data_IF_906398854626
#
_entry.id   IF_906398854626
#
_cell.length_a   1.000
_cell.length_b   1.000
_cell.length_c   1.000
_cell.angle_alpha   90.00
_cell.angle_beta   90.00
_cell.angle_gamma   90.00
#
_symmetry.space_group_name_H-M   'P 1'
#
loop_
_entity.id
_entity.type
_entity.pdbx_description
1 polymer ?
#
# COMPACT_ATOMS: atom_id res chain seq x y z
N UNK A 1 -6.34 -28.22 -37.88
CA UNK A 1 -7.50 -28.06 -37.42
C UNK A 1 -7.54 -26.31 -36.61
N UNK A 2 -7.29 -24.96 -37.53
CA UNK A 2 -7.22 -23.79 -36.27
C UNK A 2 -8.03 -23.48 -35.65
N UNK A 3 -8.30 -22.77 -34.70
CA UNK A 3 -9.26 -22.45 -33.72
C UNK A 3 -10.10 -21.39 -34.69
N UNK A 4 -11.36 -21.26 -34.23
CA UNK A 4 -12.41 -20.15 -35.23
C UNK A 4 -11.79 -18.79 -34.38
N UNK A 5 -11.67 -17.76 -35.65
CA UNK A 5 -11.51 -16.19 -34.81
C UNK A 5 -12.55 -16.12 -34.10
N UNK A 6 -12.05 -15.10 -33.23
CA UNK A 6 -12.51 -14.44 -32.26
C UNK A 6 -12.87 -13.25 -32.46
N UNK A 7 -14.44 -13.23 -32.45
CA UNK A 7 -15.34 -11.96 -32.02
C UNK A 7 -14.76 -10.55 -31.87
N UNK A 8 -14.59 -9.87 -32.78
CA UNK A 8 -13.82 -8.48 -31.60
C UNK A 8 -15.16 -7.33 -31.28
N UNK A 9 -16.09 -8.03 -31.51
CA UNK A 9 -17.37 -7.51 -30.80
C UNK A 9 -17.73 -7.86 -29.57
N UNK A 10 -17.43 -8.44 -29.39
CA UNK A 10 -17.98 -9.69 -27.57
C UNK A 10 -17.28 -8.39 -26.66
N UNK A 11 -17.94 -7.69 -26.14
CA UNK A 11 -17.84 -6.47 -24.79
C UNK A 11 -17.93 -7.39 -23.73
N UNK A 12 -16.96 -7.85 -23.46
CA UNK A 12 -16.65 -8.55 -22.15
C UNK A 12 -17.12 -7.31 -20.82
N UNK A 13 -18.40 -7.45 -20.78
CA UNK A 13 -18.91 -6.30 -19.29
C UNK A 13 -18.73 -6.60 -18.32
N UNK A 14 -17.33 -6.12 -17.85
CA UNK A 14 -16.51 -6.57 -16.21
C UNK A 14 -17.63 -6.73 -15.02
N UNK A 15 -17.77 -7.24 -14.67
CA UNK A 15 -19.06 -7.83 -12.95
C UNK A 15 -19.46 -6.21 -12.54
N UNK A 16 -20.45 -5.97 -12.33
CA UNK A 16 -21.21 -5.12 -11.69
C UNK A 16 -20.63 -5.31 -9.81
N UNK A 17 -19.54 -4.70 -9.85
CA UNK A 17 -18.83 -4.56 -8.32
C UNK A 17 -20.05 -4.57 -7.32
N UNK A 18 -20.39 -5.59 -5.98
CA UNK A 18 -21.23 -5.36 -4.87
C UNK A 18 -20.41 -4.50 -4.04
N UNK A 19 -20.72 -3.19 -3.44
CA UNK A 19 -20.26 -2.68 -2.59
C UNK A 19 -20.16 -3.82 -1.62
N UNK A 20 -18.75 -3.66 -1.11
CA UNK A 20 -18.33 -4.88 0.08
C UNK A 20 -18.87 -4.05 1.63
N UNK A 21 -20.15 -5.08 2.56
CA UNK A 21 -19.96 -4.92 3.55
C UNK A 21 -18.65 -4.98 4.14
N UNK A 22 -18.07 -5.40 3.64
CA UNK A 22 -16.38 -5.53 4.37
C UNK A 22 -15.50 -4.40 4.65
N UNK A 23 -15.36 -4.56 5.72
CA UNK A 23 -14.49 -3.60 6.80
C UNK A 23 -13.18 -3.18 6.18
N UNK A 24 -12.51 -2.10 6.50
CA UNK A 24 -11.06 -1.73 5.64
C UNK A 24 -9.56 -3.01 6.56
N UNK A 25 -10.02 -2.90 8.08
CA UNK A 25 -9.55 -4.12 8.67
C UNK A 25 -9.63 -5.87 8.22
N UNK A 26 -10.54 -6.07 7.99
CA UNK A 26 -11.12 -7.32 7.19
C UNK A 26 -10.63 -7.36 6.01
N UNK A 27 -10.76 -5.76 5.17
CA UNK A 27 -10.33 -6.54 3.68
C UNK A 27 -9.20 -6.80 3.14
N UNK A 28 -7.96 -5.56 4.43
CA UNK A 28 -7.00 -6.11 4.82
C UNK A 28 -5.67 -7.20 5.58
N UNK A 29 -6.89 -8.02 5.86
CA UNK A 29 -6.91 -9.00 6.38
C UNK A 29 -5.92 -8.73 7.76
N UNK A 30 -5.33 -6.97 8.21
CA UNK A 30 -4.97 -6.39 9.17
C UNK A 30 -5.13 -7.09 10.91
N UNK A 31 -5.63 -7.29 11.19
CA UNK A 31 -6.23 -8.18 12.63
C UNK A 31 -4.81 -8.67 13.08
N UNK A 32 -4.39 -8.41 14.11
CA UNK A 32 -2.82 -9.01 14.48
C UNK A 32 -1.97 -9.18 13.55
N UNK A 33 -1.66 -8.58 12.76
CA UNK A 33 -0.70 -8.67 11.56
C UNK A 33 0.00 -7.93 11.33
N UNK A 34 1.04 -8.19 11.15
CA UNK A 34 1.94 -7.11 10.43
C UNK A 34 2.25 -6.51 8.91
N UNK A 35 1.81 -5.97 8.61
CA UNK A 35 0.71 -4.91 7.10
C UNK A 35 2.13 -3.93 6.70
N UNK A 36 2.67 -4.12 6.05
CA UNK A 36 3.54 -3.00 5.15
C UNK A 36 3.07 -3.37 4.15
N UNK A 37 3.23 -1.91 3.97
CA UNK A 37 2.30 -0.46 3.07
C UNK A 37 3.54 -0.09 1.78
N UNK A 38 3.68 -0.18 0.78
CA UNK A 38 5.01 0.34 0.08
C UNK A 38 4.06 1.00 -1.17
N UNK A 39 4.63 1.64 -2.32
CA UNK A 39 4.35 2.19 -3.45
C UNK A 39 3.65 3.49 -3.48
N UNK A 40 3.00 4.39 -3.58
CA UNK A 40 2.54 5.61 -3.67
C UNK A 40 0.71 5.92 -3.57
N UNK A 41 0.43 7.23 -3.71
CA UNK A 41 -1.17 7.39 -3.54
C UNK A 41 -1.96 7.25 -2.36
N UNK A 42 -1.09 6.89 -1.02
CA UNK A 42 -2.02 6.72 -0.56
C UNK A 42 -1.50 6.10 1.19
N UNK A 43 -0.43 5.98 0.90
CA UNK A 43 0.54 4.78 2.42
C UNK A 43 0.07 5.25 3.47
N UNK A 44 0.43 6.56 3.80
CA UNK A 44 -0.16 7.14 5.48
C UNK A 44 -1.28 6.78 5.66
N UNK A 45 -2.23 7.26 4.99
CA UNK A 45 -3.68 7.44 4.80
C UNK A 45 -4.56 5.79 5.14
N UNK A 46 -3.62 4.96 4.53
CA UNK A 46 -3.85 3.51 4.88
C UNK A 46 -3.22 2.80 5.88
N UNK A 47 -2.03 4.06 6.87
CA UNK A 47 -1.34 3.03 7.56
C UNK A 47 -2.76 3.84 8.79
N UNK A 48 -2.89 5.18 8.73
CA UNK A 48 -3.65 5.64 9.92
C UNK A 48 -5.00 4.99 10.03
N UNK A 49 -5.37 5.17 8.67
CA UNK A 49 -6.97 4.58 8.69
C UNK A 49 -7.55 3.02 9.29
N UNK A 50 -6.02 2.20 9.34
CA UNK A 50 -5.73 0.95 9.65
C UNK A 50 -5.82 1.68 11.30
N UNK A 51 -4.84 2.15 12.20
CA UNK A 51 -4.50 2.60 13.40
C UNK A 51 -5.93 2.80 14.21
N UNK A 52 -6.19 3.82 13.57
CA UNK A 52 -7.69 4.29 13.74
C UNK A 52 -8.89 3.20 14.12
N UNK A 53 -8.73 1.77 13.16
CA UNK A 53 -9.32 0.82 13.40
C UNK A 53 -9.37 -0.65 14.46
N UNK A 54 -8.26 -0.87 14.65
CA UNK A 54 -7.36 -1.74 15.05
C UNK A 54 -7.43 -1.64 16.63
N UNK A 55 -7.21 -2.96 17.44
CA UNK A 55 -6.90 -2.82 19.29
C UNK A 55 -5.52 -2.65 18.79
N UNK A 56 -4.82 -1.41 19.84
CA UNK A 56 -3.69 -1.32 20.54
C UNK A 56 -2.64 -1.58 19.12
N UNK A 57 -2.40 -1.19 17.90
CA UNK A 57 -1.60 -1.08 17.14
C UNK A 57 -0.52 -0.29 17.12
N UNK A 58 0.83 -0.93 16.96
CA UNK A 58 1.72 0.15 16.19
C UNK A 58 1.64 0.76 15.32
N UNK A 59 2.32 1.84 15.29
CA UNK A 59 2.46 2.44 14.25
C UNK A 59 4.59 2.76 13.45
N UNK A 60 4.72 2.29 12.52
CA UNK A 60 6.42 2.47 12.49
C UNK A 60 6.47 2.53 10.80
N UNK A 61 7.83 2.76 11.03
CA UNK A 61 8.66 2.91 9.35
C UNK A 61 9.98 2.04 9.05
N UNK A 62 10.19 1.35 8.20
CA UNK A 62 11.34 0.60 7.56
C UNK A 62 12.05 1.83 7.15
N UNK A 63 11.52 2.57 6.92
CA UNK A 63 12.43 4.02 5.89
C UNK A 63 11.86 5.60 7.04
N UNK A 64 12.23 6.67 6.33
CA UNK A 64 12.25 7.60 6.72
C UNK A 64 10.57 8.16 6.50
N UNK A 65 9.99 8.81 7.96
CA UNK A 65 8.42 9.03 7.93
C UNK A 65 8.33 10.32 7.91
N UNK A 66 7.35 11.02 7.32
CA UNK A 66 7.29 12.22 8.10
C UNK A 66 6.35 12.66 9.52
N UNK A 67 6.74 13.90 10.11
CA UNK A 67 6.01 13.34 11.64
C UNK A 67 5.05 13.27 11.61
N UNK A 68 4.20 12.35 12.62
CA UNK A 68 2.76 12.03 12.89
C UNK A 68 2.09 11.69 14.04
N UNK A 69 2.71 12.69 14.72
CA UNK A 69 2.10 12.91 16.46
C UNK A 69 1.07 13.22 16.58
N UNK A 70 0.06 13.73 15.56
CA UNK A 70 -1.34 14.10 15.59
C UNK A 70 -1.98 13.13 14.89
N UNK A 71 -1.33 12.21 14.70
CA UNK A 71 -2.30 10.73 14.17
C UNK A 71 -2.26 9.04 15.28
N UNK A 72 -1.37 9.36 15.87
CA UNK A 72 -1.36 8.18 16.75
C UNK A 72 -1.58 8.84 18.31
N UNK A 73 -1.66 8.26 19.53
CA UNK A 73 -2.01 8.79 21.07
C UNK A 73 -0.33 9.06 21.46
N UNK A 74 0.34 8.15 21.04
CA UNK A 74 1.86 8.31 21.70
C UNK A 74 2.83 8.18 20.53
N UNK A 75 3.75 8.58 20.23
CA UNK A 75 5.29 8.54 19.67
C UNK A 75 6.29 9.04 20.77
N UNK A 76 6.93 7.32 20.67
CA UNK A 76 8.28 7.14 21.24
C UNK A 76 9.51 6.95 19.94
N UNK A 77 10.24 7.87 20.48
CA UNK A 77 11.22 7.97 19.82
C UNK A 77 12.67 6.88 20.30
N UNK A 78 13.15 6.28 20.31
CA UNK A 78 13.70 5.45 20.90
C UNK A 78 14.85 4.50 20.01
N UNK A 79 15.75 4.18 20.37
CA UNK A 79 16.38 2.79 20.10
C UNK A 79 16.44 1.66 20.86
N UNK A 80 15.59 1.38 21.57
CA UNK A 80 15.00 0.31 22.09
C UNK A 80 13.20 0.16 22.24
N UNK A 81 12.96 0.02 21.43
CA UNK A 81 11.62 0.12 20.96
C UNK A 81 10.78 -1.50 21.96
N UNK A 82 11.34 -2.51 22.41
CA UNK A 82 10.78 -3.43 22.77
C UNK A 82 10.28 -3.18 23.77
N UNK A 83 12.04 -2.52 25.16
CA UNK A 83 11.40 -1.94 26.45
C UNK A 83 10.11 -0.73 26.27
N UNK A 84 10.08 -0.16 24.79
CA UNK A 84 8.90 0.46 25.12
C UNK A 84 7.66 0.75 24.72
N UNK A 85 7.48 -0.93 23.95
CA UNK A 85 6.24 -1.88 23.96
C UNK A 85 5.77 -2.59 25.37
N UNK A 86 6.63 -2.59 26.45
CA UNK A 86 6.58 -3.32 27.62
C UNK A 86 6.34 -2.05 28.63
N UNK A 87 6.76 -1.54 28.19
CA UNK A 87 5.94 0.01 29.25
C UNK A 87 5.47 1.16 28.64
N UNK A 88 4.65 0.38 27.57
CA UNK A 88 3.19 1.00 27.30
C UNK A 88 2.20 1.05 28.14
N UNK A 89 1.56 2.01 28.29
CA UNK A 89 0.04 2.64 29.03
C UNK A 89 -1.55 1.98 28.23
N UNK A 90 -2.16 1.61 28.55
CA UNK A 90 -3.63 2.14 27.96
C UNK A 90 -4.17 3.08 27.22
N UNK A 91 -3.26 4.34 27.47
CA UNK A 91 -3.90 5.51 26.93
C UNK A 91 -2.93 5.62 25.53
N UNK A 92 -1.65 4.98 25.60
CA UNK A 92 -0.70 4.95 24.52
C UNK A 92 -0.78 4.37 22.86
N UNK A 93 -2.19 4.15 22.68
CA UNK A 93 -2.27 3.25 21.58
C UNK A 93 -3.38 4.38 20.90
N UNK A 94 -3.33 4.34 19.71
CA UNK A 94 -2.26 3.66 18.67
C UNK A 94 -0.89 4.16 19.29
N UNK A 95 0.17 3.20 19.21
CA UNK A 95 1.64 4.14 19.65
C UNK A 95 2.43 3.76 18.43
N UNK A 96 3.24 4.85 18.04
CA UNK A 96 3.78 5.44 17.04
C UNK A 96 5.73 4.98 18.09
N UNK A 97 5.89 4.09 17.17
CA UNK A 97 8.02 3.82 17.07
C UNK A 97 8.62 4.38 16.36
N UNK A 98 9.98 5.48 16.76
CA UNK A 98 10.45 5.32 15.68
C UNK A 98 12.00 5.40 16.54
N UNK A 99 13.00 5.37 15.59
CA UNK A 99 14.17 5.43 16.33
C UNK A 99 14.94 6.86 16.51
N UNK A 100 14.38 7.77 15.32
CA UNK A 100 15.14 9.28 16.05
C UNK A 100 14.33 10.00 14.97
N UNK A 101 14.30 11.20 16.03
CA UNK A 101 13.77 12.69 14.91
C UNK A 101 14.68 13.21 14.76
N UNK A 102 15.27 12.87 12.46
CA UNK A 102 16.12 13.22 11.89
C UNK A 102 15.79 14.93 11.54
N UNK A 103 14.48 14.91 11.34
CA UNK A 103 14.46 16.81 11.25
C UNK A 103 13.44 17.11 12.02
N UNK A 104 13.03 18.49 11.99
CA UNK A 104 11.76 19.09 12.62
C UNK A 104 10.48 18.70 11.70
N UNK A 105 10.35 17.93 10.46
CA UNK A 105 9.53 17.69 9.62
C UNK A 105 9.62 15.88 9.40
N UNK A 106 10.49 15.40 10.26
CA UNK A 106 10.48 13.79 9.97
C UNK A 106 11.07 13.23 10.91
N UNK A 107 11.10 11.43 11.30
CA UNK A 107 11.73 10.44 11.85
C UNK A 107 12.61 9.78 10.56
N UNK A 108 13.62 9.21 11.12
CA UNK A 108 13.78 7.85 11.11
C UNK A 108 13.20 7.12 10.84
N UNK A 109 13.36 5.55 9.79
CA UNK A 109 12.69 4.39 10.49
C UNK A 109 13.39 3.39 10.82
N UNK A 110 13.24 2.42 11.29
CA UNK A 110 14.33 1.53 11.92
C UNK A 110 14.82 0.17 10.64
N UNK A 111 16.03 -0.52 10.99
CA UNK A 111 16.20 -1.46 10.11
C UNK A 111 14.77 -2.24 10.28
N UNK A 112 15.28 -3.35 8.98
CA UNK A 112 14.27 -4.54 9.23
C UNK A 112 14.34 -5.42 9.76
N UNK A 113 15.45 -6.00 10.48
CA UNK A 113 15.47 -6.61 12.21
C UNK A 113 14.78 -5.94 13.13
N UNK A 114 14.52 -4.77 13.74
CA UNK A 114 14.50 -4.28 14.57
C UNK A 114 13.01 -4.05 14.16
N UNK A 115 12.48 -4.27 13.21
CA UNK A 115 10.99 -4.00 12.55
C UNK A 115 9.89 -5.40 12.74
N UNK A 116 11.14 -6.53 12.63
CA UNK A 116 10.44 -7.91 13.25
C UNK A 116 10.51 -7.79 14.38
N UNK A 117 11.33 -7.56 15.22
CA UNK A 117 11.50 -7.71 16.71
C UNK A 117 9.97 -7.20 17.60
N UNK A 118 10.07 -5.38 16.71
CA UNK A 118 8.51 -4.77 17.31
C UNK A 118 7.22 -5.82 16.97
N UNK A 119 7.18 -6.17 15.59
CA UNK A 119 5.97 -7.66 15.08
C UNK A 119 6.00 -8.29 16.25
N UNK A 120 7.14 -9.01 16.14
CA UNK A 120 6.85 -10.29 17.65
C UNK A 120 6.65 -9.19 18.91
N UNK A 121 6.67 -8.85 19.68
CA UNK A 121 6.58 -7.73 20.77
C UNK A 121 5.31 -7.67 20.65
N UNK A 122 4.69 -6.69 19.41
CA UNK A 122 3.73 -5.58 19.73
C UNK A 122 1.96 -6.72 20.20
N UNK A 123 1.71 -6.14 20.96
CA UNK A 123 0.03 -7.22 21.64
C UNK A 123 -1.06 -6.94 20.36
N UNK A 124 -1.04 -5.96 19.17
CA UNK A 124 -1.62 -5.99 18.09
C UNK A 124 -0.99 -5.87 16.69
N UNK A 125 -1.72 -5.43 15.94
CA UNK A 125 -1.22 -5.27 14.35
C UNK A 125 0.20 -4.00 14.66
N UNK A 126 1.10 -4.53 13.54
CA UNK A 126 2.44 -3.76 13.42
C UNK A 126 2.22 -3.20 12.10
N UNK A 127 1.91 -1.86 11.91
CA UNK A 127 2.30 -1.04 10.82
C UNK A 127 2.86 -0.13 10.22
N UNK A 128 3.48 -0.66 9.21
CA UNK A 128 4.71 -0.19 8.57
C UNK A 128 4.77 0.31 7.19
N UNK A 129 5.57 1.70 7.44
CA UNK A 129 5.96 2.21 6.17
C UNK A 129 6.94 1.69 5.55
N UNK A 130 7.09 1.14 4.25
CA UNK A 130 8.50 0.36 4.17
C UNK A 130 9.11 0.95 2.99
N UNK A 131 8.43 2.15 2.54
CA UNK A 131 8.75 2.04 1.11
C UNK A 131 9.13 3.97 1.19
N UNK A 132 9.95 4.86 0.26
CA UNK A 132 9.40 6.03 0.02
C UNK A 132 8.95 6.74 -1.37
N UNK A 133 8.05 7.89 -1.55
CA UNK A 133 7.19 8.03 -2.64
C UNK A 133 7.23 9.74 -2.90
N UNK A 134 8.00 10.20 -1.86
CA UNK A 134 7.84 12.03 -1.81
C UNK A 134 6.62 12.33 -2.15
N UNK A 135 5.67 11.89 -2.08
CA UNK A 135 4.02 12.15 -1.74
C UNK A 135 3.65 11.97 -3.38
N UNK A 136 4.40 11.47 -4.19
CA UNK A 136 3.38 10.85 -5.43
C UNK A 136 2.77 9.99 -5.62
N UNK A 137 1.61 9.95 -6.50
CA UNK A 137 0.71 9.20 -6.53
C UNK A 137 0.84 7.73 -7.46
N UNK A 138 2.18 7.20 -8.19
CA UNK A 138 2.50 6.24 -8.30
C UNK A 138 3.48 6.27 -8.55
N UNK A 139 4.72 5.34 -8.16
CA UNK A 139 5.70 5.05 -8.31
C UNK A 139 6.11 3.39 -8.59
N UNK A 140 7.81 3.06 -8.88
CA UNK A 140 8.15 2.20 -9.04
C UNK A 140 9.22 1.87 -7.82
N UNK A 141 9.65 0.88 -7.16
CA UNK A 141 10.58 0.43 -5.83
C UNK A 141 11.94 1.07 -6.89
N UNK A 142 12.65 1.55 -6.30
CA UNK A 142 14.12 1.68 -6.74
C UNK A 142 15.15 0.39 -6.03
N UNK A 143 16.36 0.53 -6.27
CA UNK A 143 17.58 -1.08 -5.93
C UNK A 143 16.94 -1.32 -4.41
N UNK A 144 17.36 0.05 -3.76
CA UNK A 144 17.38 -0.96 -2.25
C UNK A 144 15.74 -0.65 -1.37
N UNK A 145 14.70 -0.50 -2.16
CA UNK A 145 13.47 -0.42 -2.04
C UNK A 145 12.00 -1.85 -2.97
N UNK A 146 11.55 -2.30 -1.48
CA UNK A 146 11.05 -1.69 -0.20
C UNK A 146 11.76 -2.65 0.59
N UNK A 147 11.98 -2.20 1.79
CA UNK A 147 12.55 -2.24 2.88
C UNK A 147 11.13 -2.90 3.88
N UNK A 148 11.13 -4.35 3.74
CA UNK A 148 9.95 -4.80 4.99
C UNK A 148 10.73 -6.15 5.44
N UNK A 149 10.43 -6.42 6.97
CA UNK A 149 9.89 -6.93 7.66
C UNK A 149 10.37 -8.18 6.90
N UNK A 150 10.91 -9.32 7.49
CA UNK A 150 10.80 -11.14 7.15
C UNK A 150 10.23 -11.65 7.61
N UNK A 151 8.63 -11.47 8.87
CA UNK A 151 7.88 -11.89 9.07
C UNK A 151 7.04 -10.76 8.87
N UNK A 152 7.20 -10.05 7.69
CA UNK A 152 5.67 -9.22 7.27
C UNK A 152 4.60 -10.09 6.74
N UNK A 153 3.45 -10.53 7.43
CA UNK A 153 1.87 -11.12 7.05
C UNK A 153 1.60 -10.60 5.33
N UNK A 154 1.11 -9.09 5.60
CA UNK A 154 0.29 -8.64 4.79
C UNK A 154 1.30 -7.46 4.49
N UNK A 155 1.55 -7.19 2.85
CA UNK A 155 1.75 -6.80 1.85
C UNK A 155 0.98 -5.59 1.16
N UNK A 156 1.42 -4.31 1.11
CA UNK A 156 -0.28 -4.11 0.78
C UNK A 156 0.89 -2.82 -0.63
N UNK A 157 0.08 -3.16 -1.67
CA UNK A 157 1.00 -2.32 -2.76
C UNK A 157 0.28 -1.07 -2.63
N UNK A 158 0.50 0.04 -3.02
CA UNK A 158 -0.65 1.16 -3.40
C UNK A 158 -0.19 2.10 -4.13
N UNK A 159 -1.50 2.37 -5.16
CA UNK A 159 -1.54 3.36 -6.35
C UNK A 159 -2.90 3.96 -6.47
N UNK A 160 -2.70 5.31 -6.98
CA UNK A 160 -3.97 6.17 -7.14
C UNK A 160 -4.42 6.11 -7.94
N UNK A 161 -5.57 6.40 -8.07
CA UNK A 161 -6.47 5.99 -9.16
C UNK A 161 -6.48 7.28 -10.00
N UNK A 162 -6.26 8.67 -9.28
CA UNK A 162 -6.07 9.55 -10.41
C UNK A 162 -4.69 9.87 -11.21
N UNK A 163 -4.08 8.39 -11.16
CA UNK A 163 -2.83 8.76 -12.22
C UNK A 163 -2.77 8.58 -13.79
N UNK A 164 -4.48 7.40 -13.89
CA UNK A 164 -5.15 7.20 -15.30
C UNK A 164 -5.49 8.31 -15.77
N UNK A 165 -5.09 8.30 -17.43
CA UNK A 165 -4.81 9.47 -18.15
C UNK A 165 -4.18 10.58 -17.81
N UNK A 166 -3.27 10.58 -17.03
CA UNK A 166 -2.01 11.69 -16.99
C UNK A 166 -0.88 11.37 -17.74
N UNK A 167 0.09 12.11 -17.53
CA UNK A 167 1.49 11.72 -18.39
C UNK A 167 2.67 11.46 -17.32
N UNK A 168 3.33 10.33 -17.99
CA UNK A 168 4.22 9.62 -17.09
C UNK A 168 5.46 10.26 -16.71
N UNK A 169 5.28 11.71 -15.88
CA UNK A 169 6.24 12.36 -15.01
C UNK A 169 6.81 12.42 -13.88
N UNK A 170 8.19 12.88 -13.45
CA UNK A 170 8.30 13.54 -12.09
C UNK A 170 7.43 13.89 -11.24
N UNK A 171 6.84 14.38 -11.82
CA UNK A 171 5.53 15.29 -11.13
C UNK A 171 4.41 14.89 -10.44
N UNK A 172 3.87 13.32 -11.07
CA UNK A 172 3.08 12.58 -10.39
C UNK A 172 3.62 11.24 -9.92
N UNK A 173 5.04 10.84 -10.75
CA UNK A 173 4.99 9.49 -10.73
C UNK A 173 6.43 9.85 -9.74
N UNK A 174 7.03 9.04 -9.09
CA UNK A 174 8.10 8.63 -8.27
C UNK A 174 8.82 7.62 -9.17
N UNK A 175 10.40 8.06 -9.45
CA UNK A 175 10.98 7.32 -10.53
C UNK A 175 10.45 6.88 -11.94
N UNK A 176 9.80 7.51 -13.02
CA UNK A 176 8.91 7.45 -13.88
C UNK A 176 9.65 6.72 -14.66
N UNK A 177 11.17 6.81 -14.62
CA UNK A 177 12.19 6.13 -15.67
C UNK A 177 12.27 4.16 -15.30
N UNK A 178 11.64 3.87 -13.73
CA UNK A 178 11.85 2.31 -13.30
C UNK A 178 10.31 1.85 -13.85
N UNK A 179 9.28 3.14 -13.67
CA UNK A 179 8.24 2.28 -13.88
C UNK A 179 8.03 2.68 -15.57
N UNK A 180 8.61 3.22 -16.12
CA UNK A 180 8.85 2.62 -17.76
C UNK A 180 9.63 1.95 -18.04
N UNK A 181 10.53 1.41 -17.62
CA UNK A 181 11.40 0.03 -17.72
C UNK A 181 10.14 -1.36 -17.49
N UNK A 182 9.02 -1.18 -16.55
CA UNK A 182 8.56 -2.15 -16.09
C UNK A 182 7.34 -2.08 -16.72
N UNK A 183 6.92 -0.88 -17.77
CA UNK A 183 6.01 -1.07 -18.49
C UNK A 183 5.76 -0.78 -19.74
N UNK A 184 7.12 -0.59 -20.35
CA UNK A 184 7.36 -0.45 -22.01
C UNK A 184 6.94 1.06 -22.35
N UNK A 185 6.56 1.32 -21.38
CA UNK A 185 6.13 3.02 -21.97
C UNK A 185 7.43 3.83 -21.92
N UNK A 186 7.26 5.02 -22.35
CA UNK A 186 8.09 6.10 -22.75
C UNK A 186 7.54 7.05 -21.63
N UNK A 187 8.74 7.90 -21.44
CA UNK A 187 8.70 9.09 -20.60
C UNK A 187 7.39 10.47 -21.03
N UNK A 188 6.44 10.68 -20.53
CA UNK A 188 5.50 11.34 -21.27
C UNK A 188 4.31 11.02 -21.83
N UNK A 189 3.97 9.74 -21.78
CA UNK A 189 2.89 8.94 -22.19
C UNK A 189 1.24 8.93 -21.22
N UNK A 190 0.56 8.67 -21.72
CA UNK A 190 -0.16 8.95 -21.05
C UNK A 190 -0.34 7.06 -20.34
N UNK A 191 -0.52 7.18 -18.77
CA UNK A 191 -0.24 6.05 -18.12
C UNK A 191 -2.07 5.43 -17.99
N UNK A 192 -2.21 4.43 -18.41
CA UNK A 192 -3.38 3.45 -18.79
C UNK A 192 -3.26 2.79 -17.39
N UNK A 193 -4.69 2.39 -17.31
CA UNK A 193 -5.10 1.11 -16.13
C UNK A 193 -4.31 0.21 -16.11
N UNK A 194 -4.03 -0.48 -17.30
CA UNK A 194 -2.39 -1.58 -17.95
C UNK A 194 -1.69 -1.59 -17.36
N UNK A 195 -1.01 -0.22 -17.41
CA UNK A 195 -0.07 0.52 -16.80
C UNK A 195 0.57 0.07 -15.03
N UNK A 196 -0.59 0.90 -14.66
CA UNK A 196 -0.82 1.09 -13.18
C UNK A 196 -0.84 -0.69 -12.55
N UNK A 197 -1.60 -1.41 -13.12
CA UNK A 197 -1.37 -2.95 -12.83
C UNK A 197 0.00 -3.47 -13.18
N UNK A 198 0.56 -3.48 -14.62
CA UNK A 198 1.47 -4.33 -14.20
C UNK A 198 2.59 -3.74 -13.31
N UNK A 199 2.71 -2.91 -12.82
CA UNK A 199 3.54 -2.25 -12.07
C UNK A 199 3.16 -2.95 -11.03
N UNK A 200 2.05 -2.59 -10.13
CA UNK A 200 1.72 -3.08 -9.21
C UNK A 200 1.57 -5.08 -8.90
N UNK A 201 1.04 -6.05 -10.14
CA UNK A 201 1.18 -6.82 -9.91
C UNK A 201 2.71 -7.40 -10.28
N UNK A 202 4.01 -6.40 -10.72
CA UNK A 202 4.99 -7.54 -10.67
C UNK A 202 6.30 -7.36 -10.00
N UNK A 203 7.14 -8.60 -10.05
CA UNK A 203 8.00 -9.04 -8.98
C UNK A 203 9.23 -7.17 -8.90
N UNK A 204 9.20 -6.84 -10.53
CA UNK A 204 10.04 -5.65 -9.69
C UNK A 204 9.76 -4.28 -9.63
N UNK A 205 8.01 -4.68 -9.41
CA UNK A 205 7.36 -3.73 -8.78
C UNK A 205 6.40 -3.72 -7.80
N UNK A 206 5.52 -3.16 -7.48
CA UNK A 206 4.44 -3.74 -6.09
C UNK A 206 4.82 -5.12 -5.35
N UNK A 207 5.04 -5.99 -6.36
CA UNK A 207 5.50 -7.17 -5.71
C UNK A 207 6.94 -8.11 -5.01
N UNK A 208 7.68 -6.62 -5.52
CA UNK A 208 9.09 -6.55 -5.36
C UNK A 208 9.51 -7.18 -3.95
N UNK A 209 10.13 -7.95 -3.40
CA UNK A 209 10.68 -8.11 -1.71
C UNK A 209 9.65 -8.67 -1.00
N UNK A 210 8.44 -9.05 -1.53
CA UNK A 210 7.12 -9.62 -0.50
C UNK A 210 7.87 -11.06 -0.03
N UNK A 211 7.41 -11.13 0.83
CA UNK A 211 7.88 -12.55 1.52
C UNK A 211 7.04 -13.33 1.14
N UNK A 212 7.88 -15.22 0.67
CA UNK A 212 6.94 -16.03 0.55
C UNK A 212 5.80 -16.56 1.47
N UNK A 213 5.94 -16.37 2.41
CA UNK A 213 4.89 -16.24 3.46
C UNK A 213 3.91 -15.65 3.41
N UNK A 214 4.32 -14.53 2.68
CA UNK A 214 3.01 -13.07 3.14
C UNK A 214 2.16 -12.70 1.93
N UNK A 215 1.11 -12.14 2.28
CA UNK A 215 0.23 -12.12 1.71
C UNK A 215 0.05 -10.77 0.77
N UNK A 216 0.33 -10.61 -0.35
CA UNK A 216 -0.23 -9.39 -1.15
C UNK A 216 -1.26 -8.77 -1.58
N UNK A 217 -2.12 -7.79 -0.89
CA UNK A 217 -3.36 -7.38 -1.39
C UNK A 217 -3.23 -5.58 -1.91
N UNK A 218 -3.38 -5.59 -2.62
CA UNK A 218 -3.12 -4.34 -3.91
C UNK A 218 -4.10 -3.66 -3.28
N UNK A 219 -4.08 -2.34 -3.50
CA UNK A 219 -4.97 -1.47 -3.12
C UNK A 219 -5.14 -0.50 -4.03
N UNK A 220 -6.11 0.61 -4.80
CA UNK A 220 -6.59 1.46 -5.74
C UNK A 220 -7.22 2.41 -4.98
N UNK A 221 -6.64 3.63 -4.69
CA UNK A 221 -6.94 4.25 -3.76
C UNK A 221 -7.15 5.46 -4.44
N UNK A 222 -7.69 6.58 -3.56
CA UNK A 222 -8.66 8.03 -4.32
C UNK A 222 -9.18 7.97 -5.30
N UNK A 223 -10.42 6.93 -5.23
CA UNK A 223 -11.88 6.39 -5.99
C UNK A 223 -13.10 7.49 -5.40
N UNK A 224 -12.49 8.56 -5.95
CA UNK A 224 -13.33 9.77 -5.20
C UNK A 224 -14.93 9.68 -6.24
N UNK A 225 -14.78 9.17 -7.62
CA UNK A 225 -16.09 9.26 -8.47
C UNK A 225 -16.41 8.23 -9.14
N UNK A 226 -17.33 7.97 -9.96
CA UNK A 226 -17.76 7.13 -10.79
C UNK A 226 -16.54 7.00 -11.87
N UNK A 227 -15.81 7.42 -12.13
CA UNK A 227 -14.78 7.66 -13.44
C UNK A 227 -13.60 7.12 -13.14
N UNK A 228 -13.18 7.43 -11.66
CA UNK A 228 -12.08 6.92 -10.68
C UNK A 228 -12.46 4.88 -10.41
N UNK A 229 -14.05 4.45 -10.28
CA UNK A 229 -14.02 3.85 -9.69
C UNK A 229 -14.14 2.96 -11.03
N UNK A 230 -14.47 2.73 -12.01
CA UNK A 230 -14.09 2.50 -13.39
C UNK A 230 -12.80 2.16 -14.08
N UNK A 231 -11.88 3.09 -13.84
CA UNK A 231 -10.65 2.96 -14.03
C UNK A 231 -9.69 2.30 -12.71
N UNK A 232 -10.14 2.03 -11.99
CA UNK A 232 -9.50 1.44 -10.31
C UNK A 232 -10.69 -0.52 -10.74
N UNK A 233 -11.50 -0.58 -10.88
CA UNK A 233 -11.88 -1.76 -11.72
C UNK A 233 -10.94 -2.44 -12.69
N UNK A 234 -10.82 -1.32 -13.42
CA UNK A 234 -9.73 -2.12 -14.86
C UNK A 234 -8.45 -2.31 -14.37
N UNK A 235 -7.79 -1.38 -13.11
CA UNK A 235 -6.64 -1.76 -12.79
C UNK A 235 -6.67 -3.14 -12.01
N UNK A 236 -7.99 -3.36 -11.56
CA UNK A 236 -7.90 -4.48 -10.65
C UNK A 236 -8.05 -6.22 -11.26
N UNK A 237 -8.74 -5.63 -12.72
CA UNK A 237 -9.34 -6.81 -13.48
C UNK A 237 -8.26 -7.28 -14.03
N UNK A 238 -6.94 -6.06 -14.01
CA UNK A 238 -5.66 -6.31 -14.92
C UNK A 238 -4.55 -6.96 -13.13
N UNK A 239 -4.59 -6.53 -12.25
CA UNK A 239 -3.67 -6.62 -11.32
C UNK A 239 -4.24 -8.70 -11.24
N UNK A 240 -5.52 -9.15 -11.47
CA UNK A 240 -5.67 -10.40 -10.77
C UNK A 240 -5.52 -11.62 -11.82
N UNK A 241 -5.95 -10.70 -13.01
CA UNK A 241 -5.22 -11.66 -14.35
C UNK A 241 -3.74 -12.10 -14.36
N UNK A 242 -2.83 -10.68 -13.54
CA UNK A 242 -1.01 -10.80 -13.91
C UNK A 242 -0.71 -11.54 -12.63
N UNK A 243 -1.31 -11.93 -11.65
CA UNK A 243 -0.56 -11.84 -10.77
C UNK A 243 -1.72 -12.90 -9.61
N UNK A 244 -1.22 -13.41 -8.57
CA UNK A 244 -1.69 -14.36 -8.07
C UNK A 244 -1.84 -14.28 -5.97
N UNK A 245 -2.86 -12.82 -6.55
CA UNK A 245 -3.24 -12.04 -5.04
C UNK A 245 -5.03 -12.71 -4.58
N UNK A 246 -5.09 -12.45 -3.80
CA UNK A 246 -6.52 -12.97 -3.49
C UNK A 246 -7.80 -12.03 -3.61
N UNK A 247 -7.00 -10.76 -3.86
CA UNK A 247 -8.37 -9.56 -4.31
C UNK A 247 -7.15 -7.95 -4.25
N UNK A 248 -8.44 -7.58 -5.07
CA UNK A 248 -7.54 -5.76 -5.24
C UNK A 248 -8.46 -5.13 -4.21
N UNK A 249 -8.32 -4.31 -3.31
CA UNK A 249 -9.58 -3.32 -2.96
C UNK A 249 -9.40 -1.97 -3.36
N UNK A 250 -10.27 -1.60 -3.51
CA UNK A 250 -10.91 0.03 -4.24
C UNK A 250 -10.77 0.82 -3.14
N UNK A 251 -10.78 1.72 -2.40
CA UNK A 251 -10.53 2.59 -1.58
C UNK A 251 -10.48 4.46 -1.61
N UNK A 252 -11.38 5.06 -0.83
CA UNK A 252 -10.85 6.17 -1.13
C UNK A 252 -10.57 6.92 0.96
N UNK A 253 -9.60 6.45 1.47
CA UNK A 253 -8.90 6.69 2.53
C UNK A 253 -9.32 7.93 3.36
N UNK A 254 -9.94 8.77 2.85
CA UNK A 254 -10.39 10.02 3.53
C UNK A 254 -11.54 9.76 4.21
N UNK A 255 -12.82 8.62 3.43
CA UNK A 255 -13.87 9.01 3.76
C UNK A 255 -13.95 7.98 5.13
N UNK A 256 -14.97 8.26 5.97
CA UNK A 256 -15.66 7.66 7.32
C UNK A 256 -15.21 6.20 6.84
N UNK A 257 -16.13 5.46 5.75
CA UNK A 257 -16.26 4.00 5.40
C UNK A 257 -14.98 4.12 4.03
N UNK A 258 -13.98 3.47 4.48
CA UNK A 258 -13.01 3.82 3.31
C UNK A 258 -12.69 3.27 1.68
N UNK A 259 -13.38 1.39 2.35
CA UNK A 259 -13.75 0.72 1.53
C UNK A 259 -15.12 0.74 0.12
N UNK A 260 -14.55 1.10 -1.09
CA UNK A 260 -15.81 1.40 -2.15
C UNK A 260 -15.84 0.28 -3.01
N UNK A 261 -14.94 -0.63 -2.63
CA UNK A 261 -15.12 -1.93 -3.60
C UNK A 261 -13.94 -2.96 -3.08
N UNK A 262 -14.48 -4.24 -3.20
CA UNK A 262 -13.48 -5.49 -3.39
C UNK A 262 -13.51 -6.31 -4.46
N UNK A 263 -12.80 -6.56 -5.08
CA UNK A 263 -12.30 -7.17 -5.93
C UNK A 263 -11.82 -8.27 -6.38
N UNK A 264 -12.12 -9.60 -6.44
CA UNK A 264 -11.93 -10.83 -6.19
C UNK A 264 -11.96 -11.71 -7.54
#
# INVERSE_FOLDING_TARGET
MLPPPVDPTVRVRPPAGKRSDMDLTTALDARDATVCVVGAGGKKSTLFALADRLDRPVVTASVRIPIFDDRVAAVRVTEDPVTALDEADEGDWPLGLVPERERSDRYLGYDTETVAEIADAAPGATLVKADGARLRDFKAPGEHEPQIPSNADVVVPIASAHVVGEPLTEELVHRPAEVAAITGRDIGDEIRPADVATVLASPAGGLKGVPGDATAIPVVNKVDDEADAAAARAIAGEILFRANVPRVILTRLIADDPVVEVVE
#
